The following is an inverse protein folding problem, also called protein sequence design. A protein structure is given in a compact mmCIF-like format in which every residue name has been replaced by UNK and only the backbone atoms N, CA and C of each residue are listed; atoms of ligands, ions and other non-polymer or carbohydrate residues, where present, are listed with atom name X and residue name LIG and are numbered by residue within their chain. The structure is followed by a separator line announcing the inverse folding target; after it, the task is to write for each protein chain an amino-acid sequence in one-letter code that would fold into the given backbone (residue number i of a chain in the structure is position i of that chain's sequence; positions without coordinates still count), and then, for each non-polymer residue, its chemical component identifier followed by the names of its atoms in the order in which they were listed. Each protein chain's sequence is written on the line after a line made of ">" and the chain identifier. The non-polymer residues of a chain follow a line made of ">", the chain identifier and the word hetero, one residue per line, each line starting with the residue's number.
data_IF_895126493864
#
_entry.id   IF_895126493864
#
_cell.length_a   1.000
_cell.length_b   1.000
_cell.length_c   1.000
_cell.angle_alpha   90.00
_cell.angle_beta   90.00
_cell.angle_gamma   90.00
#
_symmetry.space_group_name_H-M   'P 1'
#
loop_
_entity.id
_entity.type
_entity.pdbx_description
1 polymer ?
#
# COMPACT_ATOMS: atom_id res chain seq x y z
N UNK A 1 -2.68 -17.59 7.66
CA UNK A 1 -1.77 -16.00 7.40
C UNK A 1 -3.06 -15.20 8.11
N UNK A 2 -3.40 -15.32 9.09
CA UNK A 2 -4.29 -14.26 9.27
C UNK A 2 -4.56 -13.83 11.39
N UNK A 3 -3.38 -14.89 11.80
CA UNK A 3 -3.28 -14.86 13.14
C UNK A 3 -2.51 -14.10 13.41
N UNK A 4 -1.54 -13.37 13.23
CA UNK A 4 -0.42 -12.68 13.66
C UNK A 4 -0.37 -10.90 13.69
N UNK A 5 -1.77 -10.58 13.20
CA UNK A 5 -2.07 -9.09 13.34
C UNK A 5 -3.28 -8.83 14.46
N UNK A 6 -2.55 -8.34 15.45
CA UNK A 6 -3.36 -8.69 16.97
C UNK A 6 -4.56 -7.44 17.32
N UNK A 7 -5.00 -6.62 15.90
CA UNK A 7 -7.04 -6.50 15.97
C UNK A 7 -6.72 -7.08 14.15
N UNK A 8 -7.92 -7.85 14.14
CA UNK A 8 -8.62 -8.46 12.68
C UNK A 8 -8.43 -6.84 11.63
N UNK A 9 -7.92 -6.67 10.78
CA UNK A 9 -7.65 -5.69 9.87
C UNK A 9 -9.23 -5.98 9.01
N UNK A 10 -9.69 -5.13 9.85
CA UNK A 10 -11.43 -4.82 8.73
C UNK A 10 -10.75 -3.88 7.56
N UNK A 11 -10.54 -4.44 6.51
CA UNK A 11 -10.42 -3.92 5.62
C UNK A 11 -11.79 -3.78 4.91
N UNK A 12 -12.66 -3.11 5.66
CA UNK A 12 -13.93 -2.64 5.62
C UNK A 12 -13.90 -2.62 4.07
N UNK A 13 -13.21 -2.36 3.16
CA UNK A 13 -13.39 -2.67 1.32
C UNK A 13 -12.26 -3.06 1.19
N UNK A 14 -11.42 -4.38 0.68
CA UNK A 14 -10.82 -4.16 -0.18
C UNK A 14 -11.68 -4.37 -1.20
N UNK A 15 -11.49 -2.98 -2.43
CA UNK A 15 -12.09 -2.81 -3.61
C UNK A 15 -11.86 -3.35 -4.42
N UNK A 16 -12.00 -5.19 -4.48
CA UNK A 16 -11.99 -5.57 -5.79
C UNK A 16 -12.65 -5.12 -6.61
N UNK A 17 -12.50 -4.46 -7.00
CA UNK A 17 -13.26 -3.72 -8.32
C UNK A 17 -13.83 -4.64 -9.73
N UNK A 18 -15.17 -4.93 -9.54
CA UNK A 18 -15.36 -5.19 -10.86
C UNK A 18 -15.01 -4.62 -11.71
N UNK A 19 -14.57 -4.89 -13.20
CA UNK A 19 -14.04 -4.23 -14.65
C UNK A 19 -13.93 -3.17 -14.93
N UNK A 20 -14.93 -2.26 -14.31
CA UNK A 20 -15.25 -0.81 -14.51
C UNK A 20 -14.71 0.26 -14.77
N UNK A 21 -13.72 0.04 -15.53
CA UNK A 21 -12.33 1.42 -15.34
C UNK A 21 -13.23 2.98 -14.72
N UNK A 22 -14.14 3.16 -15.17
CA UNK A 22 -14.65 4.14 -14.30
C UNK A 22 -15.06 4.81 -12.85
N UNK A 23 -15.19 3.28 -12.10
CA UNK A 23 -15.65 3.24 -10.55
C UNK A 23 -14.75 3.72 -10.14
N UNK A 24 -13.75 3.24 -10.25
CA UNK A 24 -12.31 3.85 -9.10
C UNK A 24 -12.17 5.55 -9.38
N UNK A 25 -12.61 5.72 -10.47
CA UNK A 25 -12.40 7.63 -10.31
C UNK A 25 -12.76 8.74 -9.69
N UNK A 26 -13.74 7.83 -9.31
CA UNK A 26 -14.69 8.78 -8.28
C UNK A 26 -15.01 8.55 -6.77
N UNK A 27 -14.45 7.20 -6.77
CA UNK A 27 -14.63 7.00 -4.87
C UNK A 27 -12.82 7.05 -4.77
N UNK A 28 -11.68 7.26 -5.25
CA UNK A 28 -10.76 7.00 -4.97
C UNK A 28 -9.89 8.49 -4.90
N UNK A 29 -8.71 8.86 -3.82
CA UNK A 29 -8.41 10.35 -3.67
C UNK A 29 -8.01 10.96 -4.62
N UNK A 30 -7.40 10.14 -5.56
CA UNK A 30 -6.80 10.28 -6.43
C UNK A 30 -6.56 9.55 -8.44
N UNK A 31 -8.00 9.27 -8.22
CA UNK A 31 -8.42 8.33 -9.02
C UNK A 31 -7.65 7.04 -9.09
N UNK A 32 -6.84 6.36 -8.55
CA UNK A 32 -5.97 5.47 -8.58
C UNK A 32 -6.11 4.55 -6.85
N UNK A 33 -5.84 3.42 -7.36
CA UNK A 33 -5.56 2.28 -6.42
C UNK A 33 -4.44 2.08 -5.97
N UNK A 34 -3.92 1.11 -5.23
CA UNK A 34 -4.54 1.39 -3.57
C UNK A 34 -5.38 1.92 -3.01
N UNK A 35 -5.94 2.10 -2.16
CA UNK A 35 -6.77 3.18 -1.21
C UNK A 35 -6.87 2.06 0.36
N UNK A 36 -6.15 2.18 0.95
CA UNK A 36 -6.03 2.01 2.80
C UNK A 36 -7.10 2.82 3.07
N UNK A 37 -8.14 2.30 3.79
CA UNK A 37 -9.54 3.67 5.13
C UNK A 37 -8.97 2.66 6.41
N UNK A 38 -8.81 3.90 6.77
CA UNK A 38 -8.56 4.15 8.43
C UNK A 38 -9.20 4.71 9.34
N UNK A 39 -9.91 4.11 9.76
CA UNK A 39 -11.09 5.14 10.44
C UNK A 39 -12.16 6.24 9.62
N UNK A 40 -12.22 5.53 8.60
CA UNK A 40 -12.85 6.25 7.63
C UNK A 40 -12.08 7.61 6.91
N UNK A 41 -10.53 7.23 7.18
CA UNK A 41 -10.17 8.31 6.42
C UNK A 41 -8.91 7.48 5.45
N UNK A 42 -9.30 8.16 4.31
CA UNK A 42 -8.58 7.73 2.90
C UNK A 42 -6.70 8.06 3.33
N UNK A 43 -5.74 6.83 3.02
CA UNK A 43 -4.36 6.57 2.59
C UNK A 43 -4.38 5.69 1.13
N UNK A 44 -3.63 6.75 0.43
CA UNK A 44 -3.36 6.32 -0.69
C UNK A 44 -1.89 6.15 -1.16
N UNK A 45 -1.56 5.91 -2.22
CA UNK A 45 -0.24 4.83 -2.81
C UNK A 45 0.27 4.18 -2.05
N UNK A 46 0.74 2.62 -2.57
CA UNK A 46 1.36 1.42 -2.00
C UNK A 46 2.07 1.37 -1.01
N UNK A 47 3.31 2.28 -1.29
CA UNK A 47 4.45 1.92 -0.57
C UNK A 47 4.19 3.08 1.22
N UNK A 48 3.48 4.25 0.95
CA UNK A 48 2.76 5.21 2.10
C UNK A 48 1.81 4.12 3.41
N UNK A 49 0.94 3.00 2.30
CA UNK A 49 0.26 2.48 3.03
C UNK A 49 0.55 0.89 3.70
N UNK A 50 1.92 0.51 3.22
CA UNK A 50 3.12 -0.50 4.00
C UNK A 50 3.51 0.10 4.50
N UNK A 51 4.48 1.04 4.92
CA UNK A 51 4.58 1.77 5.83
C UNK A 51 4.04 1.60 7.01
N UNK A 52 2.99 2.30 6.64
CA UNK A 52 1.31 2.55 8.16
C UNK A 52 1.36 1.23 8.21
N UNK A 53 0.60 0.47 7.75
CA UNK A 53 0.67 -1.11 7.88
C UNK A 53 1.76 -1.46 9.17
N UNK A 54 3.08 -1.58 8.26
CA UNK A 54 4.47 -1.83 8.99
C UNK A 54 4.35 -1.34 10.04
N UNK A 55 4.13 0.02 10.65
CA UNK A 55 4.39 0.56 11.93
C UNK A 55 3.60 0.05 12.71
N UNK A 56 2.48 0.27 12.20
CA UNK A 56 0.92 -0.41 13.49
C UNK A 56 1.00 -1.88 13.96
N UNK A 57 1.53 -2.52 13.13
CA UNK A 57 1.70 -3.81 13.14
C UNK A 57 2.91 -4.08 13.46
N UNK A 58 3.68 -3.52 14.27
CA UNK A 58 5.50 -3.49 14.67
C UNK A 58 6.40 -3.95 13.37
N UNK A 59 5.72 -4.61 12.42
CA UNK A 59 6.80 -4.66 11.24
C UNK A 59 8.10 -3.76 10.88
N UNK A 60 8.08 -2.65 11.49
CA UNK A 60 8.57 -1.76 11.06
C UNK A 60 9.57 -2.09 12.29
N UNK A 61 10.79 -1.27 12.24
CA UNK A 61 12.10 -0.64 13.47
C UNK A 61 11.43 0.31 14.43
N UNK A 62 11.46 0.25 15.57
CA UNK A 62 11.28 1.05 16.34
C UNK A 62 12.04 2.28 16.54
N UNK A 63 13.68 1.86 16.07
CA UNK A 63 14.80 3.01 15.82
C UNK A 63 14.07 3.93 14.60
N UNK A 64 14.09 5.09 14.57
CA UNK A 64 13.55 5.74 13.45
C UNK A 64 14.96 6.02 12.55
N UNK A 65 16.13 5.84 12.69
CA UNK A 65 17.27 5.64 11.81
C UNK A 65 16.82 4.32 10.78
N UNK A 66 16.99 3.25 11.53
CA UNK A 66 16.81 1.52 11.31
C UNK A 66 15.72 1.67 10.37
N UNK A 67 14.55 2.02 10.46
CA UNK A 67 13.28 2.35 10.06
C UNK A 67 13.33 3.22 8.29
N UNK A 68 14.22 4.37 8.76
CA UNK A 68 14.53 5.04 7.22
C UNK A 68 15.36 4.23 6.52
N UNK A 69 16.12 3.57 6.91
CA UNK A 69 17.16 2.48 6.40
C UNK A 69 15.98 1.47 5.43
N UNK A 70 14.69 0.86 6.35
CA UNK A 70 14.14 -0.12 5.74
C UNK A 70 13.78 0.85 4.31
N UNK A 71 12.82 2.43 4.78
CA UNK A 71 12.17 2.78 3.73
C UNK A 71 13.35 3.07 2.26
N UNK A 72 14.20 3.65 2.62
CA UNK A 72 15.18 3.44 1.58
C UNK A 72 15.68 2.35 0.58
N UNK A 73 15.01 0.81 1.15
CA UNK A 73 15.68 0.40 0.43
C UNK A 73 13.82 -0.26 0.20
N UNK A 74 12.76 0.12 0.56
CA UNK A 74 11.14 -0.24 -0.15
C UNK A 74 11.16 0.85 -1.46
N UNK A 75 11.87 2.44 -1.01
CA UNK A 75 12.03 2.92 -2.40
C UNK A 75 12.91 3.18 -3.43
N UNK A 76 13.95 2.21 -2.90
CA UNK A 76 14.69 2.07 -4.07
C UNK A 76 14.29 0.75 -4.83
N UNK A 77 13.67 0.06 -4.53
CA UNK A 77 12.88 -1.14 -5.15
C UNK A 77 11.43 -0.56 -6.10
N UNK A 78 10.87 0.69 -5.15
CA UNK A 78 9.96 1.65 -5.88
C UNK A 78 10.28 2.25 -7.26
N UNK A 79 11.07 2.96 -6.95
CA UNK A 79 11.98 3.48 -8.34
C UNK A 79 12.46 2.11 -9.17
N UNK A 80 12.88 1.52 -9.39
CA UNK A 80 12.95 0.14 -10.15
C UNK A 80 11.65 -0.54 -10.88
N UNK A 81 10.60 -0.33 -10.19
CA UNK A 81 9.52 -0.77 -10.61
C UNK A 81 8.81 -0.39 -12.11
N UNK A 82 8.73 0.81 -12.55
CA UNK A 82 8.69 1.74 -14.17
C UNK A 82 9.74 0.85 -15.31
N UNK A 83 11.18 0.85 -14.54
CA UNK A 83 11.63 -0.13 -15.70
C UNK A 83 10.94 -1.65 -15.77
N UNK A 84 10.84 -2.30 -14.62
CA UNK A 84 10.04 -3.83 -14.61
C UNK A 84 8.90 -3.58 -15.20
N UNK A 85 8.22 -2.67 -14.94
CA UNK A 85 6.83 -2.56 -15.66
C UNK A 85 6.57 -2.85 -16.84
N UNK A 86 7.71 -2.13 -17.81
CA UNK A 86 8.16 -1.83 -19.64
C UNK A 86 7.96 -3.40 -19.86
N UNK A 87 8.93 -4.62 -18.72
CA UNK A 87 9.17 -5.72 -19.12
C UNK A 87 7.77 -6.46 -19.29
N UNK A 88 7.60 -6.56 -17.93
CA UNK A 88 6.14 -7.49 -17.48
C UNK A 88 4.97 -7.06 -18.02
N UNK A 89 4.74 -5.81 -18.67
CA UNK A 89 3.25 -5.80 -19.84
C UNK A 89 4.09 -5.48 -20.56
N UNK A 90 5.21 -6.03 -21.63
CA UNK A 90 6.06 -6.17 -22.76
C UNK A 90 4.86 -7.10 -23.18
N UNK A 91 4.09 -7.08 -24.15
CA UNK A 91 3.19 -7.73 -24.95
C UNK A 91 4.17 -8.66 -26.32
#
# INVERSE_FOLDING_TARGET
>A
MNERLGRPLRVDRLVRLAPRKYAVRENTPYGKVPVLYVDGRPLSQSVAICRYLGAVHGLSSKDPWLAAVGDEVADSVHDLLPVAAQIVYAK
#
